data_IF_050883457927
#
_entry.id   IF_050883457927
#
_cell.length_a   1.000
_cell.length_b   1.000
_cell.length_c   1.000
_cell.angle_alpha   90.00
_cell.angle_beta   90.00
_cell.angle_gamma   90.00
#
_symmetry.space_group_name_H-M   'P 1'
#
loop_
_entity.id
_entity.type
_entity.pdbx_description
1 polymer ?
#
# COMPACT_ATOMS: atom_id res chain seq x y z
N UNK A 1 1.77 -3.06 22.28
CA UNK A 1 1.35 -4.08 22.28
C UNK A 1 0.29 -4.29 20.67
N UNK A 2 0.43 -5.51 20.22
CA UNK A 2 -0.42 -5.86 18.92
C UNK A 2 -1.35 -6.36 19.59
N UNK A 3 -3.03 -6.02 18.66
CA UNK A 3 -4.19 -6.64 19.29
C UNK A 3 -4.58 -6.82 18.11
N UNK A 4 -4.71 -8.13 17.52
CA UNK A 4 -5.44 -9.10 16.62
C UNK A 4 -6.88 -8.48 16.50
N UNK A 5 -7.93 -7.89 15.75
CA UNK A 5 -9.10 -7.61 15.68
C UNK A 5 -9.80 -8.44 14.04
N UNK A 6 -8.99 -9.28 13.84
CA UNK A 6 -9.54 -10.89 13.03
C UNK A 6 -10.92 -11.11 13.07
N UNK A 7 -11.43 -11.63 13.83
CA UNK A 7 -12.49 -12.62 14.72
C UNK A 7 -13.07 -11.11 14.50
N UNK A 8 -13.17 -9.98 15.64
CA UNK A 8 -14.42 -8.90 15.38
C UNK A 8 -14.26 -8.46 13.82
N UNK A 9 -13.36 -8.48 12.88
CA UNK A 9 -13.56 -7.98 11.69
C UNK A 9 -14.40 -9.03 11.12
N UNK A 10 -14.09 -10.17 10.84
CA UNK A 10 -15.15 -11.08 10.09
C UNK A 10 -16.31 -11.23 10.66
N UNK A 11 -16.72 -10.83 11.87
CA UNK A 11 -17.98 -10.93 12.76
C UNK A 11 -19.08 -9.77 12.43
N UNK A 12 -17.89 -9.01 11.96
CA UNK A 12 -19.06 -7.59 11.18
C UNK A 12 -19.29 -7.98 10.29
N UNK A 13 -19.15 -9.06 9.28
CA UNK A 13 -19.46 -9.16 7.66
C UNK A 13 -20.42 -9.93 7.61
N UNK A 14 -20.41 -10.53 9.21
CA UNK A 14 -21.92 -11.19 9.52
C UNK A 14 -23.23 -10.38 9.67
N UNK A 15 -22.87 -9.03 10.14
CA UNK A 15 -24.15 -8.48 10.78
C UNK A 15 -25.23 -7.63 9.32
N UNK A 16 -26.42 -8.28 10.56
CA UNK A 16 -27.47 -8.27 9.23
C UNK A 16 -27.56 -6.62 8.63
N UNK A 17 -27.08 -5.80 9.82
CA UNK A 17 -27.14 -4.31 9.12
C UNK A 17 -26.07 -3.92 7.68
N UNK A 18 -24.84 -4.79 7.74
CA UNK A 18 -24.38 -4.26 6.52
C UNK A 18 -24.67 -4.91 4.77
N UNK A 19 -24.64 -4.02 4.21
CA UNK A 19 -25.34 -4.04 3.10
C UNK A 19 -24.51 -5.06 2.12
N UNK A 20 -24.77 -5.42 1.13
CA UNK A 20 -24.02 -6.51 0.03
C UNK A 20 -22.55 -6.16 -0.55
N UNK A 21 -22.35 -4.83 -0.45
CA UNK A 21 -20.75 -4.47 -1.12
C UNK A 21 -19.89 -4.26 0.42
N UNK A 22 -20.54 -3.95 1.43
CA UNK A 22 -19.98 -3.56 2.56
C UNK A 22 -19.16 -5.57 2.99
N UNK A 23 -20.21 -6.07 3.14
CA UNK A 23 -19.74 -7.35 3.52
C UNK A 23 -18.78 -7.85 2.40
N UNK A 24 -18.60 -7.64 0.73
CA UNK A 24 -17.68 -7.81 0.21
C UNK A 24 -16.22 -7.55 0.56
N UNK A 25 -16.56 -6.45 0.79
CA UNK A 25 -15.18 -5.41 1.57
C UNK A 25 -14.44 -6.49 2.72
N UNK A 26 -15.79 -6.83 3.51
CA UNK A 26 -14.91 -7.08 4.65
C UNK A 26 -14.14 -8.16 4.26
N UNK A 27 -15.15 -9.39 3.61
CA UNK A 27 -14.73 -10.63 2.71
C UNK A 27 -13.03 -10.62 2.37
N UNK A 28 -13.00 -9.30 1.85
CA UNK A 28 -11.68 -9.23 0.96
C UNK A 28 -10.72 -9.38 2.12
N UNK A 29 -10.50 -8.55 3.37
CA UNK A 29 -9.76 -8.68 4.51
C UNK A 29 -9.83 -9.58 5.51
N UNK A 30 -8.39 -10.41 5.67
CA UNK A 30 -8.21 -11.44 5.78
C UNK A 30 -8.25 -11.41 7.00
N UNK A 31 -6.73 -10.53 7.44
CA UNK A 31 -6.00 -10.05 8.88
C UNK A 31 -6.48 -8.53 8.84
N UNK A 32 -6.85 -7.76 10.20
CA UNK A 32 -6.95 -6.66 10.09
C UNK A 32 -6.56 -6.71 12.17
N UNK A 33 -5.19 -5.85 12.28
CA UNK A 33 -3.99 -5.94 13.17
C UNK A 33 -3.79 -4.66 13.96
N UNK A 34 -4.26 -4.13 15.17
CA UNK A 34 -3.99 -2.78 15.41
C UNK A 34 -2.43 -2.94 16.09
N UNK A 35 -1.76 -1.81 15.64
CA UNK A 35 -0.67 -1.29 16.21
C UNK A 35 -0.49 -0.82 17.00
N UNK A 36 -0.30 -0.80 18.19
CA UNK A 36 -0.43 0.06 19.70
C UNK A 36 0.96 0.29 19.51
N UNK A 37 2.01 -0.41 19.74
CA UNK A 37 3.45 0.38 19.77
C UNK A 37 3.95 -0.59 18.37
N UNK A 38 4.55 -0.39 17.71
CA UNK A 38 6.09 -0.17 16.90
C UNK A 38 6.86 0.68 17.05
N UNK A 39 8.52 -0.33 16.97
CA UNK A 39 10.55 0.09 16.81
C UNK A 39 9.95 0.18 15.94
N UNK A 40 10.85 1.14 14.76
CA UNK A 40 11.53 0.87 13.77
C UNK A 40 13.04 1.64 14.01
N UNK A 41 13.85 0.79 13.53
CA UNK A 41 15.59 0.83 13.41
C UNK A 41 15.48 0.97 12.18
N UNK A 42 16.00 2.73 11.80
CA UNK A 42 16.57 2.51 10.16
C UNK A 42 18.10 2.82 10.49
N UNK A 43 18.96 2.17 9.68
CA UNK A 43 20.38 1.98 9.55
C UNK A 43 20.63 2.84 8.36
N UNK A 44 21.58 4.01 8.56
CA UNK A 44 22.31 4.60 7.24
C UNK A 44 23.52 4.12 6.82
N UNK A 45 22.97 3.27 5.62
CA UNK A 45 24.30 2.60 4.56
C UNK A 45 25.14 3.37 4.15
N UNK A 46 24.37 4.97 3.20
CA UNK A 46 25.53 5.59 3.04
C UNK A 46 24.70 5.90 1.80
N UNK A 47 25.15 7.16 1.30
CA UNK A 47 24.22 7.70 -0.07
C UNK A 47 24.67 7.53 -1.40
N UNK A 48 23.97 8.03 -2.08
CA UNK A 48 24.22 7.76 -3.90
C UNK A 48 23.55 8.81 -4.68
N UNK A 49 24.52 9.46 -5.20
CA UNK A 49 24.20 11.00 -5.95
C UNK A 49 23.24 10.51 -7.37
N UNK A 50 22.25 10.99 -7.75
CA UNK A 50 21.24 11.33 -8.53
C UNK A 50 22.60 10.71 -10.00
N UNK A 51 21.66 9.05 -10.08
CA UNK A 51 22.67 8.71 -11.30
C UNK A 51 23.50 7.47 -11.12
N UNK A 52 24.55 8.00 -9.81
CA UNK A 52 25.24 7.06 -9.30
C UNK A 52 24.91 5.36 -9.21
N UNK A 53 25.80 4.91 -9.81
CA UNK A 53 25.67 3.14 -9.09
C UNK A 53 26.73 3.18 -7.82
N UNK A 54 27.13 3.81 -7.63
CA UNK A 54 28.73 3.41 -6.22
C UNK A 54 27.62 4.12 -4.76
N UNK A 55 27.11 3.26 -3.60
CA UNK A 55 27.11 3.77 -2.33
C UNK A 55 28.33 4.44 -2.05
N UNK A 56 27.97 5.20 -1.57
CA UNK A 56 28.95 6.04 -1.19
C UNK A 56 28.62 5.64 0.78
N UNK A 57 29.40 4.95 1.48
CA UNK A 57 29.29 4.73 2.64
C UNK A 57 29.44 5.34 3.87
N UNK A 58 28.81 5.52 4.80
CA UNK A 58 28.77 6.37 6.25
C UNK A 58 30.57 6.34 6.51
N UNK A 59 30.92 4.92 6.65
CA UNK A 59 32.54 5.11 6.97
C UNK A 59 33.52 5.24 6.26
N UNK A 60 33.79 6.33 5.94
CA UNK A 60 34.83 6.77 4.52
C UNK A 60 36.19 5.74 4.56
N UNK A 61 36.52 5.24 6.28
CA UNK A 61 38.05 4.50 6.21
C UNK A 61 37.86 2.93 5.85
N UNK A 62 36.43 2.62 5.62
CA UNK A 62 36.08 1.09 5.99
C UNK A 62 36.86 0.31 7.06
N UNK A 63 36.80 0.24 8.04
CA UNK A 63 37.29 -0.41 9.25
C UNK A 63 36.27 -0.35 10.34
N UNK A 64 34.94 0.30 9.62
CA UNK A 64 33.88 0.18 11.05
C UNK A 64 33.25 -1.65 10.87
N UNK A 65 32.55 -1.71 11.78
CA UNK A 65 31.88 -3.25 11.47
C UNK A 65 30.00 -2.73 11.91
N UNK A 66 29.98 -1.80 12.40
CA UNK A 66 28.95 -1.04 12.64
C UNK A 66 28.39 0.31 11.94
N UNK A 67 27.35 0.71 11.90
CA UNK A 67 26.64 1.58 11.10
C UNK A 67 25.66 2.63 12.08
N UNK A 68 25.68 3.45 11.54
CA UNK A 68 24.75 4.61 12.79
C UNK A 68 23.33 4.22 12.48
N UNK A 69 22.41 4.28 13.48
CA UNK A 69 21.52 3.95 13.51
C UNK A 69 20.51 4.95 13.91
N UNK A 70 19.09 5.05 13.60
CA UNK A 70 18.15 5.88 14.71
C UNK A 70 17.11 5.04 14.74
N UNK A 71 16.44 5.09 16.33
CA UNK A 71 15.27 4.38 16.99
C UNK A 71 14.02 4.71 16.82
N UNK A 72 13.39 4.28 16.43
CA UNK A 72 12.07 5.31 15.92
C UNK A 72 10.87 4.41 16.52
N UNK A 73 9.74 4.81 17.34
CA UNK A 73 8.71 4.45 17.61
C UNK A 73 7.50 4.95 17.33
N UNK A 74 6.27 4.83 17.23
CA UNK A 74 5.22 4.99 16.47
C UNK A 74 4.12 3.74 16.94
N UNK A 75 3.03 3.89 15.95
CA UNK A 75 1.77 2.85 15.88
C UNK A 75 1.49 2.68 14.44
N UNK A 76 0.26 1.56 14.36
CA UNK A 76 0.25 1.51 12.98
C UNK A 76 -0.85 0.55 12.72
N UNK A 77 -1.72 0.49 11.27
CA UNK A 77 -2.63 -0.48 11.20
C UNK A 77 -2.02 -1.41 10.18
N UNK A 78 -2.17 -2.90 10.22
CA UNK A 78 -1.74 -3.99 9.66
C UNK A 78 -3.20 -4.31 9.32
N UNK A 79 -3.21 -5.02 7.70
CA UNK A 79 -4.27 -5.76 6.68
C UNK A 79 -3.60 -6.45 6.21
N UNK A 80 -4.11 -7.49 5.97
CA UNK A 80 -4.30 -8.72 5.22
C UNK A 80 -4.86 -8.38 4.10
N UNK A 81 -4.70 -9.26 3.09
CA UNK A 81 -6.01 -9.37 2.00
C UNK A 81 -6.38 -10.66 2.07
N UNK A 82 -7.54 -11.17 1.46
CA UNK A 82 -7.48 -12.84 1.36
C UNK A 82 -6.98 -13.21 0.21
N UNK A 83 -6.52 -14.48 0.74
CA UNK A 83 -5.32 -15.20 -0.19
C UNK A 83 -5.94 -16.12 -1.04
N UNK A 84 -7.67 -16.73 -1.04
CA UNK A 84 -8.17 -17.52 -2.15
C UNK A 84 -8.67 -16.74 -3.11
N UNK A 85 -9.27 -15.63 -2.44
CA UNK A 85 -9.98 -14.20 -3.30
C UNK A 85 -8.97 -13.58 -4.56
N UNK A 86 -7.98 -13.74 -3.83
CA UNK A 86 -6.61 -13.05 -4.69
C UNK A 86 -6.09 -13.81 -5.48
N UNK A 87 -5.44 -15.01 -5.41
CA UNK A 87 -5.04 -16.08 -6.40
C UNK A 87 -6.24 -16.47 -7.31
N UNK A 88 -7.45 -16.07 -6.89
CA UNK A 88 -8.69 -16.02 -8.18
C UNK A 88 -8.37 -15.03 -9.22
N UNK A 89 -8.64 -13.38 -7.95
CA UNK A 89 -8.25 -12.25 -9.06
C UNK A 89 -6.93 -11.76 -10.11
N UNK A 90 -5.87 -12.51 -9.37
CA UNK A 90 -4.99 -12.57 -9.99
C UNK A 90 -4.74 -13.33 -11.46
N UNK A 91 -5.46 -14.36 -11.27
CA UNK A 91 -6.14 -15.73 -12.83
C UNK A 91 -6.47 -14.85 -13.66
N UNK A 92 -7.38 -13.19 -13.36
CA UNK A 92 -8.21 -12.64 -14.25
C UNK A 92 -6.95 -12.38 -15.75
N UNK A 93 -7.78 -12.70 -16.94
CA UNK A 93 -7.01 -12.29 -18.08
C UNK A 93 -7.02 -11.00 -18.20
N UNK A 94 -7.66 -9.44 -17.84
CA UNK A 94 -7.60 -8.28 -18.12
C UNK A 94 -6.55 -7.80 -16.51
N UNK A 95 -6.49 -8.48 -16.00
CA UNK A 95 -5.34 -8.22 -14.69
C UNK A 95 -3.81 -8.45 -15.05
N UNK A 96 -3.93 -9.91 -15.46
CA UNK A 96 -2.76 -10.55 -15.66
C UNK A 96 -2.11 -9.53 -17.56
N UNK A 97 -3.07 -9.51 -18.70
CA UNK A 97 -2.47 -8.72 -19.63
C UNK A 97 -2.29 -7.06 -18.84
N UNK A 98 -2.95 -6.40 -17.78
CA UNK A 98 -2.67 -5.13 -17.44
C UNK A 98 -1.34 -5.01 -16.85
N UNK A 99 -0.66 -6.05 -16.20
CA UNK A 99 0.79 -6.15 -15.56
C UNK A 99 1.36 -6.21 -16.88
N UNK A 100 1.25 -7.21 -17.88
CA UNK A 100 2.13 -7.66 -18.96
C UNK A 100 2.53 -6.54 -19.70
N UNK A 101 1.91 -5.52 -19.71
CA UNK A 101 2.03 -4.03 -20.97
C UNK A 101 3.10 -3.57 -19.81
N UNK A 102 3.18 -3.65 -18.72
CA UNK A 102 4.30 -2.55 -17.80
C UNK A 102 5.61 -3.21 -17.80
N UNK A 103 5.53 -4.88 -17.60
CA UNK A 103 6.90 -5.28 -17.47
C UNK A 103 7.80 -4.98 -18.53
N UNK A 104 8.11 -4.85 -19.79
CA UNK A 104 8.92 -4.06 -20.51
C UNK A 104 9.57 -2.87 -20.02
N UNK A 105 8.80 -2.33 -19.70
CA UNK A 105 9.08 -0.98 -18.98
C UNK A 105 9.72 -1.16 -17.78
N UNK A 106 9.06 -2.04 -16.80
CA UNK A 106 10.15 -2.12 -15.71
C UNK A 106 11.40 -2.69 -15.83
N UNK A 107 11.42 -3.39 -16.72
CA UNK A 107 12.92 -4.07 -17.12
C UNK A 107 13.55 -3.21 -17.98
N UNK A 108 13.30 -2.18 -18.49
CA UNK A 108 13.94 -1.21 -19.17
C UNK A 108 14.40 -0.44 -18.07
N UNK A 109 13.80 -0.28 -16.96
CA UNK A 109 14.05 1.01 -15.92
C UNK A 109 15.08 0.83 -15.27
N UNK A 110 15.31 -0.60 -15.21
CA UNK A 110 16.86 -0.80 -14.24
C UNK A 110 16.45 -1.05 -12.75
N UNK A 111 15.34 -1.09 -12.60
CA UNK A 111 15.14 -0.96 -10.94
C UNK A 111 14.92 -2.42 -10.74
N UNK A 112 15.55 -2.80 -9.36
CA UNK A 112 15.50 -4.25 -8.94
C UNK A 112 14.43 -4.27 -8.12
N UNK A 113 13.99 -3.52 -7.59
CA UNK A 113 12.79 -3.60 -6.65
C UNK A 113 11.31 -3.42 -7.23
N UNK A 114 10.33 -4.05 -7.01
CA UNK A 114 10.00 -5.09 -6.64
C UNK A 114 10.60 -6.52 -7.21
N UNK A 115 10.77 -7.42 -6.91
CA UNK A 115 11.42 -8.91 -7.65
C UNK A 115 10.72 -9.97 -7.57
N UNK A 116 9.89 -10.40 -8.20
CA UNK A 116 9.40 -10.31 -9.54
C UNK A 116 8.30 -9.40 -9.20
N UNK A 117 8.15 -8.61 -9.93
CA UNK A 117 6.77 -7.57 -9.92
C UNK A 117 5.56 -8.43 -10.28
N UNK A 118 4.52 -8.54 -9.58
CA UNK A 118 3.34 -8.66 -9.89
C UNK A 118 1.94 -7.81 -9.72
N UNK A 119 0.62 -8.36 -10.08
CA UNK A 119 -0.69 -7.49 -10.12
C UNK A 119 -0.69 -7.51 -8.48
N UNK A 120 -0.67 -8.54 -7.85
CA UNK A 120 -0.82 -8.66 -6.10
C UNK A 120 0.63 -7.36 -5.57
N UNK A 121 1.39 -7.12 -6.17
CA UNK A 121 2.44 -6.17 -5.39
C UNK A 121 1.61 -4.81 -5.56
N UNK A 122 1.02 -4.88 -6.94
CA UNK A 122 0.46 -3.20 -7.70
C UNK A 122 -0.46 -3.38 -6.67
N UNK A 123 -1.19 -4.06 -6.81
CA UNK A 123 -3.11 -3.99 -5.21
C UNK A 123 -2.31 -3.40 -4.24
N UNK A 124 -1.61 -4.12 -4.00
CA UNK A 124 -1.22 -3.65 -2.58
C UNK A 124 -0.43 -2.24 -1.95
N UNK A 125 0.41 -1.80 -3.28
CA UNK A 125 0.64 -0.68 -2.87
C UNK A 125 -0.02 0.53 -3.40
N UNK A 126 -0.84 0.41 -4.48
CA UNK A 126 -1.79 0.88 -5.02
C UNK A 126 -2.82 1.31 -3.68
N UNK A 127 -3.32 0.24 -3.45
CA UNK A 127 -4.56 0.39 -1.92
C UNK A 127 -3.77 1.05 -1.06
N UNK A 128 -2.25 0.38 -0.86
CA UNK A 128 -1.51 1.41 0.76
C UNK A 128 -2.06 2.92 0.26
N UNK A 129 -1.25 3.40 -0.86
CA UNK A 129 -1.28 4.75 -1.02
C UNK A 129 -2.88 5.81 -1.15
N UNK A 130 -4.31 5.03 -1.63
CA UNK A 130 -5.10 5.52 -1.45
C UNK A 130 -5.71 5.44 0.02
N UNK A 131 -4.97 3.90 0.97
CA UNK A 131 -5.41 4.02 2.28
C UNK A 131 -4.84 5.56 3.51
N UNK A 132 -3.54 5.51 2.64
CA UNK A 132 -3.10 6.98 3.75
C UNK A 132 -3.43 8.15 3.41
N UNK A 133 -4.21 8.45 1.85
CA UNK A 133 -4.46 9.25 1.76
C UNK A 133 -5.76 9.70 2.20
N UNK A 134 -6.73 8.25 2.47
CA UNK A 134 -7.97 8.43 3.76
C UNK A 134 -8.08 8.80 5.00
N UNK A 135 -6.50 7.90 5.20
CA UNK A 135 -6.63 8.36 6.88
C UNK A 135 -5.74 9.64 7.10
N UNK A 136 -5.00 10.09 6.22
CA UNK A 136 -4.98 11.91 6.42
C UNK A 136 -6.25 12.26 6.54
N UNK A 137 -7.10 12.33 5.30
CA UNK A 137 -8.36 13.10 5.02
C UNK A 137 -9.28 12.79 6.86
N UNK A 138 -9.54 11.75 7.44
CA UNK A 138 -9.85 11.28 8.61
C UNK A 138 -9.24 11.35 10.48
N UNK A 139 -7.86 11.51 9.42
CA UNK A 139 -7.20 11.12 10.99
C UNK A 139 -6.24 12.10 10.98
N UNK A 140 -6.29 13.17 10.02
CA UNK A 140 -5.44 14.22 10.26
C UNK A 140 -3.91 14.35 10.85
N UNK A 141 -3.41 12.87 10.23
CA UNK A 141 -2.10 13.07 10.26
C UNK A 141 -1.53 13.44 9.01
N UNK A 142 -0.53 14.09 8.41
CA UNK A 142 0.15 14.65 7.55
C UNK A 142 0.58 13.14 6.97
N UNK A 143 0.34 12.99 5.58
CA UNK A 143 0.69 12.02 4.66
C UNK A 143 1.83 11.71 5.13
N UNK A 144 3.02 12.46 4.92
CA UNK A 144 4.51 12.56 4.93
C UNK A 144 4.93 11.60 6.57
N UNK A 145 4.00 11.86 7.52
CA UNK A 145 4.00 10.65 8.47
C UNK A 145 3.76 9.37 8.27
N UNK A 146 2.74 9.59 7.33
CA UNK A 146 2.82 8.02 7.06
C UNK A 146 3.29 7.14 6.22
N UNK A 147 3.53 6.16 6.93
CA UNK A 147 4.83 4.66 6.02
C UNK A 147 4.09 4.08 5.36
N UNK A 148 4.27 3.37 4.33
CA UNK A 148 3.67 2.19 4.22
C UNK A 148 4.98 0.85 4.12
N UNK A 149 4.31 -0.54 4.75
CA UNK A 149 5.17 -0.92 4.20
C UNK A 149 4.71 -2.38 4.03
N UNK A 150 4.84 -3.11 2.48
CA UNK A 150 3.87 -4.20 1.60
C UNK A 150 5.29 -5.82 1.69
N UNK A 151 4.12 -6.22 2.32
CA UNK A 151 4.24 -7.95 2.68
C UNK A 151 3.75 -8.51 1.49
N UNK A 152 4.40 -9.05 0.24
CA UNK A 152 4.47 -9.67 -0.52
C UNK A 152 4.72 -10.37 -1.09
N UNK A 153 4.24 -11.97 -1.05
CA UNK A 153 5.41 -12.58 -1.47
C UNK A 153 4.47 -13.79 -1.87
N UNK A 154 4.33 -14.97 -2.95
CA UNK A 154 4.03 -15.83 -3.36
C UNK A 154 4.29 -17.35 -3.32
N UNK A 155 5.62 -17.47 -2.51
CA UNK A 155 6.12 -18.63 -2.24
C UNK A 155 7.54 -18.62 -1.46
N UNK A 156 7.67 -19.50 -0.37
CA UNK A 156 7.25 -20.58 -0.07
C UNK A 156 6.02 -20.51 1.01
N UNK A 157 5.59 -19.16 1.68
CA UNK A 157 4.29 -19.41 2.28
C UNK A 157 3.63 -17.59 1.76
N UNK A 158 2.85 -17.67 0.77
CA UNK A 158 1.87 -16.31 0.10
C UNK A 158 1.62 -15.30 1.21
N UNK A 159 1.87 -14.14 0.83
CA UNK A 159 1.94 -13.11 1.30
C UNK A 159 1.06 -12.24 0.67
N UNK A 160 0.00 -11.34 1.26
CA UNK A 160 -0.57 -9.89 1.02
C UNK A 160 -1.11 -8.70 2.01
N UNK A 161 -0.37 -8.00 2.79
CA UNK A 161 -0.38 -7.04 3.85
C UNK A 161 0.31 -6.32 3.38
N UNK A 162 -0.15 -5.21 3.97
CA UNK A 162 0.00 -3.80 4.19
C UNK A 162 0.02 -3.40 6.16
N UNK A 163 1.06 -3.22 6.04
CA UNK A 163 1.12 -1.87 7.40
C UNK A 163 1.45 -0.69 6.68
N UNK A 164 0.20 0.21 7.05
CA UNK A 164 0.52 1.18 7.69
C UNK A 164 0.56 2.06 8.73
N UNK A 165 2.10 2.94 8.71
CA UNK A 165 2.78 3.21 10.38
C UNK A 165 3.32 4.48 10.38
N UNK A 166 2.97 4.91 11.65
CA UNK A 166 4.26 6.34 11.80
C UNK A 166 5.56 5.96 12.78
N UNK A 167 6.32 6.40 12.34
CA UNK A 167 7.29 6.28 13.36
C UNK A 167 7.98 7.77 13.27
N UNK A 168 8.24 8.14 14.60
CA UNK A 168 8.54 9.80 14.97
C UNK A 168 9.90 9.20 16.28
N UNK A 169 10.90 9.97 16.33
CA UNK A 169 12.12 10.01 16.78
C UNK A 169 11.33 10.19 18.80
N UNK A 170 10.62 10.21 19.23
CA UNK A 170 10.20 10.42 20.48
C UNK A 170 9.25 9.05 21.03
N UNK A 171 9.61 8.96 22.25
CA UNK A 171 8.85 7.60 22.84
C UNK A 171 7.67 7.98 23.29
N UNK A 172 7.70 9.16 23.37
CA UNK A 172 6.00 9.98 23.68
C UNK A 172 4.94 9.52 22.38
N UNK A 173 5.58 9.13 21.45
CA UNK A 173 5.37 9.03 20.16
C UNK A 173 4.04 8.68 20.17
N UNK A 174 2.85 9.20 19.17
CA UNK A 174 1.74 9.09 18.72
C UNK A 174 0.67 9.05 19.78
N UNK A 175 -0.45 9.59 20.25
CA UNK A 175 -1.46 9.41 20.92
C UNK A 175 -2.81 8.42 21.07
N UNK A 176 -2.05 7.27 19.91
CA UNK A 176 -3.17 5.88 19.92
C UNK A 176 -3.83 6.23 18.53
N UNK A 177 -3.73 7.64 18.13
CA UNK A 177 -4.75 7.62 17.28
C UNK A 177 -5.18 7.21 15.86
N UNK A 178 -3.59 7.01 15.22
CA UNK A 178 -4.14 6.03 13.84
C UNK A 178 -4.03 4.47 14.37
N UNK A 179 -3.75 4.20 15.46
CA UNK A 179 -4.12 2.72 15.85
C UNK A 179 -5.84 2.43 16.34
N UNK A 180 -5.97 3.66 16.58
CA UNK A 180 -7.54 3.38 16.60
C UNK A 180 -8.42 3.83 15.55
N UNK A 181 -8.03 4.17 14.37
CA UNK A 181 -8.47 3.97 12.97
C UNK A 181 -9.03 2.21 12.44
N UNK A 182 -8.19 1.60 13.56
CA UNK A 182 -8.36 -0.06 13.31
C UNK A 182 -9.18 -0.65 14.11
N UNK A 183 -10.45 0.31 14.73
CA UNK A 183 -11.68 -0.48 15.26
C UNK A 183 -12.34 -0.68 13.83
N UNK A 184 -12.74 -1.98 13.51
CA UNK A 184 -13.63 -2.50 12.95
C UNK A 184 -14.44 -1.60 12.10
N UNK A 185 -15.54 -0.85 12.59
CA UNK A 185 -16.62 -0.56 12.01
C UNK A 185 -15.84 0.65 11.31
N UNK A 186 -14.66 1.51 12.33
CA UNK A 186 -14.10 3.11 12.14
C UNK A 186 -13.32 2.58 10.84
N UNK A 187 -12.79 1.63 10.65
CA UNK A 187 -11.79 0.84 9.26
C UNK A 187 -12.48 0.22 8.15
N UNK A 188 -13.52 -0.01 8.63
CA UNK A 188 -14.48 -0.38 7.28
C UNK A 188 -15.22 1.10 6.59
N UNK A 189 -14.92 2.20 7.47
CA UNK A 189 -15.63 3.02 6.59
C UNK A 189 -14.82 4.14 6.21
N UNK A 190 -13.40 4.08 6.62
CA UNK A 190 -12.47 4.41 5.91
C UNK A 190 -11.91 3.50 4.92
N UNK A 191 -12.22 2.31 4.71
CA UNK A 191 -12.00 1.14 3.32
C UNK A 191 -13.10 1.50 2.36
N UNK A 192 -14.38 1.56 2.70
CA UNK A 192 -15.36 2.10 1.67
C UNK A 192 -14.84 3.46 0.93
N UNK A 193 -14.62 4.25 1.60
CA UNK A 193 -14.37 5.44 1.30
C UNK A 193 -12.87 5.71 0.54
N UNK A 194 -12.22 5.11 0.87
CA UNK A 194 -11.11 4.28 -0.03
C UNK A 194 -11.21 4.09 -1.59
N UNK A 195 -12.31 3.19 -1.52
CA UNK A 195 -12.43 2.15 -2.40
C UNK A 195 -13.22 3.43 -3.34
N UNK A 196 -14.32 4.28 -2.53
CA UNK A 196 -15.55 5.33 -3.84
C UNK A 196 -14.18 5.96 -4.17
N UNK A 197 -12.87 6.61 -3.21
CA UNK A 197 -12.15 7.80 -4.12
C UNK A 197 -11.31 7.04 -5.10
N UNK A 198 -11.23 5.83 -5.10
CA UNK A 198 -10.23 5.66 -6.55
C UNK A 198 -10.89 5.44 -7.49
N UNK A 199 -12.45 5.72 -7.80
CA UNK A 199 -12.91 5.70 -8.47
C UNK A 199 -12.91 7.43 -9.02
N UNK A 200 -12.13 8.34 -8.74
CA UNK A 200 -12.62 9.34 -8.92
C UNK A 200 -11.10 10.15 -9.56
N UNK A 201 -10.86 10.86 -10.54
CA UNK A 201 -9.72 11.45 -10.83
C UNK A 201 -9.92 13.05 -11.44
N UNK A 202 -9.58 14.05 -11.17
CA UNK A 202 -9.94 15.68 -11.77
C UNK A 202 -9.06 15.59 -13.01
N UNK A 203 -8.68 15.00 -13.33
CA UNK A 203 -7.61 13.97 -14.72
C UNK A 203 -8.00 13.03 -15.54
N UNK A 204 -9.28 12.61 -15.07
CA UNK A 204 -9.51 11.28 -16.25
C UNK A 204 -10.44 12.36 -17.34
N UNK A 205 -10.30 11.78 -18.73
CA UNK A 205 -10.20 10.22 -18.67
C UNK A 205 -8.48 10.03 -19.13
N UNK A 206 -7.91 11.28 -19.16
CA UNK A 206 -6.79 10.87 -19.61
C UNK A 206 -5.76 10.27 -18.33
N UNK A 207 -6.19 10.66 -17.23
CA UNK A 207 -5.30 9.98 -16.42
C UNK A 207 -5.89 8.21 -16.69
N UNK A 208 -6.86 7.64 -16.22
CA UNK A 208 -7.04 6.28 -16.50
C UNK A 208 -6.68 5.36 -17.88
N UNK A 209 -6.80 6.78 -19.29
CA UNK A 209 -6.79 5.99 -20.19
C UNK A 209 -5.12 5.77 -20.64
N UNK A 210 -4.39 6.49 -19.71
CA UNK A 210 -3.10 6.73 -20.21
C UNK A 210 -2.36 5.44 -19.87
N UNK A 211 -1.86 5.07 -20.87
CA UNK A 211 -0.47 3.70 -20.67
C UNK A 211 0.29 3.70 -20.28
N UNK A 212 1.02 4.69 -19.84
CA UNK A 212 2.24 4.93 -19.10
C UNK A 212 2.45 6.33 -18.67
N UNK A 213 2.88 6.21 -16.90
CA UNK A 213 3.11 8.18 -16.81
C UNK A 213 4.10 7.85 -15.67
N UNK A 214 4.58 8.76 -15.06
CA UNK A 214 5.66 9.28 -14.01
C UNK A 214 7.11 8.71 -14.64
N UNK A 215 7.64 8.41 -13.36
CA UNK A 215 9.32 7.84 -13.43
C UNK A 215 9.25 6.82 -14.64
N UNK A 216 9.69 6.72 -15.46
CA UNK A 216 9.74 5.17 -16.23
C UNK A 216 9.09 4.71 -16.97
N UNK A 217 7.48 5.92 -16.90
CA UNK A 217 6.33 5.16 -17.56
C UNK A 217 5.88 4.51 -16.54
N UNK A 218 5.98 4.00 -15.34
CA UNK A 218 6.08 3.06 -14.52
C UNK A 218 4.37 3.05 -14.00
N UNK A 219 3.70 4.16 -13.85
CA UNK A 219 1.96 4.46 -12.95
C UNK A 219 1.22 4.01 -14.42
N UNK A 220 0.02 3.84 -14.15
CA UNK A 220 -1.21 3.50 -14.95
C UNK A 220 -2.50 3.96 -14.17
N UNK A 221 -3.33 4.93 -14.45
CA UNK A 221 -4.62 4.99 -13.57
C UNK A 221 -4.11 5.96 -12.32
N UNK A 222 -2.82 6.65 -12.31
CA UNK A 222 -2.13 7.00 -11.05
C UNK A 222 -1.64 8.41 -11.16
N UNK A 223 -1.92 9.61 -10.34
CA UNK A 223 -1.15 10.70 -10.28
C UNK A 223 -1.46 11.62 -8.87
N UNK A 224 -0.87 12.49 -9.40
CA UNK A 224 -0.69 13.83 -7.69
C UNK A 224 -2.31 13.62 -7.67
N UNK A 225 -3.27 13.75 -8.35
CA UNK A 225 -4.46 14.09 -8.17
C UNK A 225 -5.35 13.01 -6.94
N UNK A 226 -5.01 11.80 -7.59
CA UNK A 226 -5.74 10.39 -7.06
C UNK A 226 -5.00 9.77 -6.14
N UNK A 227 -3.44 9.10 -6.53
CA UNK A 227 -2.72 8.05 -5.79
C UNK A 227 -1.24 8.67 -5.68
N UNK A 228 -1.12 9.57 -5.81
CA UNK A 228 0.45 9.47 -5.35
C UNK A 228 0.48 10.14 -4.34
N UNK A 229 1.64 9.84 -3.07
CA UNK A 229 1.46 10.65 -1.87
C UNK A 229 2.84 11.05 -1.88
N UNK A 230 3.33 11.72 -0.14
CA UNK A 230 4.34 12.18 -0.64
C UNK A 230 5.99 11.27 -0.17
N UNK A 231 6.77 11.62 -1.25
CA UNK A 231 8.18 10.82 -1.40
C UNK A 231 8.59 10.20 -0.32
N UNK A 232 8.17 10.54 1.23
CA UNK A 232 8.75 9.79 2.27
C UNK A 232 7.89 8.52 2.61
N UNK A 233 6.49 8.60 2.50
CA UNK A 233 5.62 7.96 2.64
C UNK A 233 5.30 6.30 2.02
N UNK A 234 6.21 6.65 0.77
CA UNK A 234 6.19 5.40 -0.37
C UNK A 234 7.78 4.90 -0.34
N UNK A 235 7.79 3.69 -0.22
CA UNK A 235 9.28 2.93 -0.14
C UNK A 235 9.64 2.53 -1.78
N UNK A 236 8.82 2.77 -2.94
CA UNK A 236 8.88 2.59 -4.03
C UNK A 236 9.15 3.90 -4.97
N UNK A 237 9.41 4.77 -4.23
CA UNK A 237 9.46 6.28 -5.52
C UNK A 237 8.08 6.76 -5.89
N UNK A 238 6.54 6.34 -5.86
CA UNK A 238 5.77 6.82 -6.39
C UNK A 238 5.84 6.05 -7.50
N UNK A 239 5.89 4.93 -7.73
CA UNK A 239 5.87 4.38 -9.15
C UNK A 239 5.40 2.99 -8.81
N UNK A 240 4.77 2.08 -10.21
CA UNK A 240 4.16 0.79 -9.79
C UNK A 240 2.58 0.99 -9.52
N UNK A 241 1.80 1.98 -9.64
CA UNK A 241 0.28 2.11 -9.18
C UNK A 241 0.04 2.45 -10.13
N UNK A 242 -1.49 1.79 -9.93
CA UNK A 242 -2.40 1.37 -10.74
C UNK A 242 -4.10 1.76 -10.23
N UNK A 243 -4.99 2.45 -9.84
CA UNK A 243 -6.08 2.60 -9.38
C UNK A 243 -6.98 1.60 -9.89
N UNK A 244 -6.92 1.01 -10.99
CA UNK A 244 -7.39 0.49 -11.83
C UNK A 244 -7.71 -0.95 -11.11
N UNK A 245 -6.43 -1.33 -10.21
CA UNK A 245 -6.96 -2.66 -9.60
C UNK A 245 -7.77 -2.75 -8.41
N UNK A 246 -8.05 -1.67 -7.74
CA UNK A 246 -8.68 -1.06 -6.88
C UNK A 246 -10.44 -0.73 -7.32
N UNK A 247 -10.02 -0.03 -8.46
CA UNK A 247 -11.68 0.46 -8.64
C UNK A 247 -11.98 -0.92 -9.81
N UNK A 248 -13.22 -1.11 -10.01
CA UNK A 248 -13.33 -1.48 -11.37
C UNK A 248 -13.27 -0.95 -12.51
N UNK A 249 -13.19 -1.28 -13.75
CA UNK A 249 -13.17 -0.38 -15.28
C UNK A 249 -13.84 -1.55 -15.96
N UNK A 250 -15.18 -1.67 -15.89
CA UNK A 250 -16.08 -2.36 -16.53
C UNK A 250 -15.68 -2.24 -17.93
N UNK A 251 -15.61 -0.93 -18.76
CA UNK A 251 -15.10 -0.53 -20.10
C UNK A 251 -14.19 -1.27 -20.77
N UNK A 252 -13.39 -1.78 -19.69
CA UNK A 252 -12.08 -2.56 -20.59
C UNK A 252 -11.99 -3.81 -19.64
N UNK A 253 -12.93 -4.42 -18.90
CA UNK A 253 -13.84 -5.98 -18.20
C UNK A 253 -12.64 -5.95 -17.21
N UNK A 254 -12.32 -4.92 -16.56
CA UNK A 254 -11.66 -5.11 -15.71
C UNK A 254 -11.89 -4.97 -13.82
N UNK A 255 -11.93 -6.69 -13.18
CA UNK A 255 -12.60 -6.23 -11.97
C UNK A 255 -11.67 -5.97 -10.93
N UNK A 256 -12.22 -5.16 -10.06
CA UNK A 256 -11.78 -4.77 -8.92
C UNK A 256 -11.38 -5.93 -8.05
N UNK A 257 -10.23 -6.11 -6.62
CA UNK A 257 -10.22 -7.07 -6.19
C UNK A 257 -11.53 -6.99 -4.98
N UNK A 258 -12.21 -6.03 -4.78
CA UNK A 258 -13.26 -5.85 -3.83
C UNK A 258 -14.16 -6.13 -4.54
N UNK A 259 -14.68 -6.07 -5.26
CA UNK A 259 -15.99 -6.44 -6.37
C UNK A 259 -17.60 -5.25 -6.11
N UNK A 260 -16.95 -4.23 -5.72
CA UNK A 260 -18.27 -3.18 -5.17
C UNK A 260 -19.02 -3.02 -6.46
N UNK A 261 -20.10 -2.70 -6.58
CA UNK A 261 -21.17 -2.61 -7.56
C UNK A 261 -20.91 -1.04 -7.82
#
# INVERSE_FOLDING_TARGET
MTRNRSDEWRELGMAVELGTDERKIVHGVRHLVRVDRLKAVKGFKGFTRLGGKEIVPPDIAGESDWLPAIELYGEGIFLALDEERLKEWEQTPAVVLRLNRLLPRFTQSGRDDPNPLTTRFMLLHTLSHLLMRQIESEGGYPAASLIERIYCANAPEPMAGILIHVAVPDIAGSLGGLAELSEPRRFLGILIRTLEHSRWCSLDPVCSEHEGQGPGLLNRAACHACALVPEPACEYGNTLLDRGFVKDDAANGLPSFFGMT
#
